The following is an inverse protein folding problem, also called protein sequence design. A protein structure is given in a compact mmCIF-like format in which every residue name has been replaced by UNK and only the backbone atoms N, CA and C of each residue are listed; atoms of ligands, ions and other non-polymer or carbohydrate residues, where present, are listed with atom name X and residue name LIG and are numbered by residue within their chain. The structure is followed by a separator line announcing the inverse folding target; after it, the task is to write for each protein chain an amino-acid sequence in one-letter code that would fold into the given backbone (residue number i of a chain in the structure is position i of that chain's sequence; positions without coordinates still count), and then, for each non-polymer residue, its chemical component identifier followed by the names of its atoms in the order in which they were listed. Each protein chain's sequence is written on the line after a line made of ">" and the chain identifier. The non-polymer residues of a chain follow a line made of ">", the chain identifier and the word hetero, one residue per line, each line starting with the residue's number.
data_IF_587424577170
#
_entry.id   IF_587424577170
#
_cell.length_a   1.000
_cell.length_b   1.000
_cell.length_c   1.000
_cell.angle_alpha   90.00
_cell.angle_beta   90.00
_cell.angle_gamma   90.00
#
_symmetry.space_group_name_H-M   'P 1'
#
loop_
_entity.id
_entity.type
_entity.pdbx_description
1 polymer ?
#
# COMPACT_ATOMS: atom_id res chain seq x y z
N UNK A 1 -0.68 2.00 -14.75
CA UNK A 1 -1.20 3.19 -15.02
C UNK A 1 -2.64 2.88 -16.39
N UNK A 2 -3.49 3.40 -16.66
CA UNK A 2 -4.59 3.49 -17.89
C UNK A 2 -4.08 4.58 -18.95
N UNK A 3 -3.83 3.91 -20.08
CA UNK A 3 -2.81 4.44 -21.30
C UNK A 3 -3.55 4.57 -22.35
N UNK A 4 -3.95 5.50 -23.28
CA UNK A 4 -4.61 5.61 -24.55
C UNK A 4 -3.60 5.63 -25.47
N UNK A 5 -3.72 4.73 -26.50
CA UNK A 5 -2.66 4.52 -27.58
C UNK A 5 -2.92 5.67 -28.11
N UNK A 6 -4.18 6.42 -29.04
CA UNK A 6 -4.13 7.43 -29.87
C UNK A 6 -3.83 8.42 -29.70
N UNK A 7 -4.40 9.10 -28.29
CA UNK A 7 -3.56 10.55 -27.43
C UNK A 7 -2.44 10.60 -27.54
N UNK A 8 -1.58 9.32 -27.04
CA UNK A 8 -0.46 9.15 -25.90
C UNK A 8 -0.28 9.83 -25.11
N UNK A 9 -1.97 9.57 -23.84
CA UNK A 9 -1.48 9.84 -22.41
C UNK A 9 -2.25 8.89 -21.56
N UNK A 10 -1.91 9.22 -20.16
CA UNK A 10 -2.20 8.70 -19.25
C UNK A 10 -3.78 9.13 -18.77
N UNK A 11 -4.78 7.93 -18.61
CA UNK A 11 -5.91 8.59 -17.79
C UNK A 11 -6.14 8.33 -16.77
N UNK A 12 -7.31 9.40 -16.16
CA UNK A 12 -7.56 8.50 -14.77
C UNK A 12 -8.62 7.36 -14.84
N UNK A 13 -9.28 7.03 -13.76
CA UNK A 13 -10.04 6.19 -13.75
C UNK A 13 -11.52 6.78 -14.59
N UNK A 14 -12.10 8.03 -13.97
CA UNK A 14 -13.17 8.30 -14.33
C UNK A 14 -13.12 9.03 -16.02
N UNK A 15 -11.85 9.06 -16.72
CA UNK A 15 -11.65 9.56 -17.99
C UNK A 15 -11.81 7.63 -18.93
N UNK A 16 -12.53 6.98 -18.37
CA UNK A 16 -12.65 5.53 -18.99
C UNK A 16 -14.44 5.34 -18.93
N UNK A 17 -14.80 4.72 -20.36
CA UNK A 17 -16.28 5.00 -19.87
C UNK A 17 -16.41 3.46 -19.39
N UNK A 18 -17.66 2.99 -19.72
CA UNK A 18 -18.16 1.46 -18.57
C UNK A 18 -18.01 0.35 -20.06
N UNK A 19 -17.23 0.26 -20.83
CA UNK A 19 -16.54 -0.38 -21.65
C UNK A 19 -14.88 -0.78 -22.11
N UNK A 20 -14.51 0.42 -21.02
CA UNK A 20 -13.04 0.67 -21.13
C UNK A 20 -12.39 1.10 -22.04
N UNK A 21 -13.31 2.24 -22.77
CA UNK A 21 -12.70 3.08 -23.93
C UNK A 21 -12.05 4.50 -23.17
N UNK A 22 -11.36 4.68 -24.16
CA UNK A 22 -11.06 6.66 -23.52
C UNK A 22 -12.18 7.53 -23.94
N UNK A 23 -12.90 8.82 -22.60
CA UNK A 23 -13.69 9.31 -22.83
C UNK A 23 -13.55 10.15 -24.39
N UNK A 24 -12.61 10.39 -24.67
CA UNK A 24 -12.51 11.09 -25.87
C UNK A 24 -11.78 10.33 -27.32
N UNK A 25 -10.52 9.74 -27.36
CA UNK A 25 -10.36 9.02 -28.58
C UNK A 25 -11.35 7.63 -28.68
N UNK A 26 -12.31 7.56 -28.36
CA UNK A 26 -12.90 6.29 -28.45
C UNK A 26 -11.99 4.93 -28.29
N UNK A 27 -10.63 5.05 -28.17
CA UNK A 27 -9.71 3.93 -28.22
C UNK A 27 -9.70 2.86 -26.85
N UNK A 28 -9.95 1.74 -26.96
CA UNK A 28 -9.45 0.66 -25.94
C UNK A 28 -8.48 1.04 -25.10
N UNK A 29 -8.44 1.09 -23.78
CA UNK A 29 -7.36 1.22 -23.02
C UNK A 29 -6.32 0.48 -22.35
N UNK A 30 -5.64 0.87 -22.44
CA UNK A 30 -3.91 -0.62 -22.45
C UNK A 30 -3.71 0.11 -20.93
N UNK A 31 -3.70 -1.20 -19.70
CA UNK A 31 -2.84 -1.03 -18.94
C UNK A 31 -1.04 -1.11 -19.03
N UNK A 32 -0.35 -0.03 -18.75
CA UNK A 32 1.03 -0.08 -19.15
C UNK A 32 2.13 -0.03 -17.31
N UNK A 33 2.74 -0.85 -16.59
CA UNK A 33 3.47 -0.50 -16.36
C UNK A 33 4.52 0.86 -16.38
N UNK A 34 4.83 1.88 -15.40
CA UNK A 34 4.89 3.25 -15.18
C UNK A 34 6.26 3.27 -14.37
N UNK A 35 7.23 3.48 -14.03
CA UNK A 35 7.98 4.22 -12.92
C UNK A 35 7.35 5.60 -12.61
N UNK A 36 6.50 5.59 -11.51
CA UNK A 36 6.41 6.65 -10.75
C UNK A 36 6.59 7.24 -9.42
N UNK A 37 6.92 8.41 -9.04
CA UNK A 37 6.85 8.78 -7.57
C UNK A 37 5.67 8.60 -6.73
N UNK A 38 5.96 8.18 -5.61
CA UNK A 38 4.89 8.00 -4.58
C UNK A 38 5.13 8.79 -3.14
N UNK A 39 4.49 9.75 -2.57
CA UNK A 39 4.54 9.73 -1.04
C UNK A 39 4.23 8.49 -0.39
N UNK A 40 5.00 8.28 0.63
CA UNK A 40 4.33 7.27 1.38
C UNK A 40 3.22 7.45 2.78
N UNK A 41 1.96 7.89 2.33
CA UNK A 41 0.90 8.27 3.00
C UNK A 41 0.80 7.33 4.38
N UNK A 42 0.76 5.95 3.82
CA UNK A 42 0.86 4.86 4.86
C UNK A 42 1.04 4.71 5.63
N UNK A 43 2.53 5.13 5.79
CA UNK A 43 3.25 5.54 7.59
C UNK A 43 2.41 6.46 8.18
N UNK A 44 1.56 7.16 8.07
CA UNK A 44 0.78 7.96 8.53
C UNK A 44 -0.37 7.69 9.02
N UNK A 45 -1.22 6.40 8.60
CA UNK A 45 -2.48 5.71 8.25
C UNK A 45 -3.01 5.45 9.54
N UNK A 46 -2.48 4.75 11.09
CA UNK A 46 -2.69 4.68 11.68
C UNK A 46 -2.76 5.90 12.50
N UNK A 47 -2.29 6.85 12.67
CA UNK A 47 -2.18 8.68 13.39
C UNK A 47 -3.38 9.16 12.84
N UNK A 48 -3.72 9.11 11.42
CA UNK A 48 -4.29 9.95 10.95
C UNK A 48 -5.83 9.01 11.01
N UNK A 49 -6.17 7.59 11.65
CA UNK A 49 -7.33 6.71 11.85
C UNK A 49 -7.81 7.11 13.22
N UNK A 50 -6.30 6.90 14.11
CA UNK A 50 -6.68 7.43 15.33
C UNK A 50 -6.90 9.02 15.78
N UNK A 51 -6.29 9.92 14.73
CA UNK A 51 -6.92 11.17 14.76
C UNK A 51 -8.09 11.35 14.61
N UNK A 52 -9.10 10.48 13.24
CA UNK A 52 -10.53 10.76 13.87
C UNK A 52 -11.52 11.03 15.24
N UNK A 53 -10.85 9.81 15.52
CA UNK A 53 -11.91 10.00 17.07
C UNK A 53 -11.92 11.66 17.54
N UNK A 54 -10.57 12.21 17.55
CA UNK A 54 -10.62 13.94 18.25
C UNK A 54 -11.70 14.56 17.17
N UNK A 55 -12.33 14.71 16.37
CA UNK A 55 -12.57 15.40 15.88
C UNK A 55 -14.60 15.51 16.16
N UNK A 56 -14.30 16.43 16.66
CA UNK A 56 -16.00 16.63 17.50
C UNK A 56 -16.73 16.93 16.19
N UNK A 57 -17.73 17.09 15.85
CA UNK A 57 -19.17 17.51 14.77
C UNK A 57 -18.69 16.92 13.28
N UNK A 58 -17.63 15.90 12.65
CA UNK A 58 -17.11 15.40 12.06
C UNK A 58 -17.61 14.38 11.46
N UNK A 59 -18.55 13.60 12.11
CA UNK A 59 -18.82 11.68 12.64
C UNK A 59 -19.08 11.39 10.98
N UNK A 60 -19.77 12.43 10.04
CA UNK A 60 -20.20 11.63 8.55
C UNK A 60 -18.55 11.49 8.07
N UNK A 61 -18.11 12.80 7.89
CA UNK A 61 -16.91 12.43 7.68
C UNK A 61 -15.57 11.96 7.41
N UNK A 62 -15.65 11.60 9.17
CA UNK A 62 -14.88 10.73 10.18
C UNK A 62 -15.08 9.30 9.55
N UNK A 63 -16.08 8.47 9.53
CA UNK A 63 -17.03 7.41 8.95
C UNK A 63 -16.13 6.93 7.34
N UNK A 64 -16.50 8.06 6.57
CA UNK A 64 -16.13 8.25 5.38
C UNK A 64 -14.50 7.84 5.64
N UNK A 65 -13.80 8.39 6.17
CA UNK A 65 -12.26 8.19 5.90
C UNK A 65 -12.12 6.80 6.89
N UNK A 66 -12.97 6.74 7.34
CA UNK A 66 -12.52 5.32 8.59
C UNK A 66 -13.02 4.44 7.70
N UNK A 67 -13.43 4.48 6.58
CA UNK A 67 -13.64 3.22 5.89
C UNK A 67 -12.26 3.12 4.75
N UNK A 68 -12.08 4.74 4.30
CA UNK A 68 -11.48 4.89 3.36
C UNK A 68 -10.28 4.55 3.85
N UNK A 69 -9.10 4.62 5.12
CA UNK A 69 -8.28 4.41 5.38
C UNK A 69 -8.44 2.72 5.67
N UNK A 70 -9.57 2.00 6.33
CA UNK A 70 -9.16 0.56 7.16
C UNK A 70 -8.57 0.42 8.14
N UNK A 71 -8.89 -0.75 8.63
CA UNK A 71 -8.28 -1.23 9.24
C UNK A 71 -6.97 -1.06 9.65
N UNK A 72 -6.21 -0.26 10.63
CA UNK A 72 -4.73 0.00 10.66
C UNK A 72 -4.29 -0.93 11.86
N UNK A 73 -4.84 -1.91 12.19
CA UNK A 73 -4.25 -2.75 13.70
C UNK A 73 -3.95 -4.33 12.94
N UNK A 74 -2.77 -4.36 11.94
CA UNK A 74 -3.18 -5.67 11.07
C UNK A 74 -1.60 -6.68 11.36
N UNK A 75 -1.39 -7.93 11.20
CA UNK A 75 0.01 -8.48 11.68
C UNK A 75 0.79 -8.60 9.79
N UNK A 76 1.60 -8.28 9.59
CA UNK A 76 2.14 -8.56 8.15
C UNK A 76 3.52 -9.39 8.26
N UNK A 77 3.07 -10.43 7.50
CA UNK A 77 3.75 -11.60 7.50
C UNK A 77 4.79 -10.98 5.74
N UNK A 78 6.39 -11.82 5.79
CA UNK A 78 6.69 -11.79 4.33
C UNK A 78 7.09 -12.88 4.45
N UNK A 79 6.43 -13.74 3.14
CA UNK A 79 6.70 -15.11 3.11
C UNK A 79 7.97 -15.50 1.78
N UNK A 80 8.70 -16.41 2.17
CA UNK A 80 9.34 -16.66 0.66
C UNK A 80 8.62 -17.55 -0.02
N UNK A 81 8.64 -17.82 -1.21
CA UNK A 81 8.32 -18.59 -2.36
C UNK A 81 9.32 -19.52 -3.25
N UNK A 82 8.40 -20.66 -3.94
CA UNK A 82 9.53 -21.03 -4.51
C UNK A 82 8.48 -21.65 -5.81
N UNK A 83 8.66 -22.23 -6.47
CA UNK A 83 8.25 -22.38 -7.92
C UNK A 83 8.04 -24.42 -7.37
N UNK A 84 7.45 -25.14 -8.29
CA UNK A 84 7.10 -26.86 -8.77
C UNK A 84 8.31 -27.69 -8.73
N UNK A 85 9.46 -26.72 -9.16
CA UNK A 85 10.69 -27.62 -9.15
C UNK A 85 11.76 -27.09 -8.15
N UNK A 86 11.18 -26.68 -6.70
CA UNK A 86 11.59 -26.51 -5.45
C UNK A 86 12.69 -25.15 -5.72
N UNK A 87 12.70 -24.50 -6.34
CA UNK A 87 13.59 -23.01 -6.78
C UNK A 87 13.45 -22.09 -5.79
N UNK A 88 13.89 -21.41 -5.37
CA UNK A 88 13.35 -20.35 -4.75
C UNK A 88 13.39 -18.78 -5.92
N UNK A 89 11.91 -17.99 -5.38
CA UNK A 89 11.91 -17.04 -6.37
C UNK A 89 12.40 -15.78 -5.60
N UNK A 90 12.33 -14.89 -6.14
CA UNK A 90 13.21 -13.13 -5.86
C UNK A 90 11.80 -12.52 -5.22
N UNK A 91 10.56 -12.92 -5.37
CA UNK A 91 9.15 -12.61 -5.01
C UNK A 91 8.79 -12.82 -3.68
N UNK A 92 8.16 -12.17 -2.96
CA UNK A 92 7.94 -12.69 -1.56
C UNK A 92 6.17 -12.54 -1.31
N UNK A 93 5.24 -13.17 -0.72
CA UNK A 93 3.90 -13.22 -0.64
C UNK A 93 4.45 -12.09 0.54
N UNK A 94 3.20 -10.93 0.41
CA UNK A 94 2.91 -10.12 1.43
C UNK A 94 1.60 -10.34 1.91
N UNK A 95 1.20 -11.30 3.11
CA UNK A 95 0.51 -11.51 3.58
C UNK A 95 -0.19 -10.57 4.77
N UNK A 96 -1.03 -10.02 5.20
CA UNK A 96 -1.64 -9.65 5.95
C UNK A 96 -2.73 -10.09 6.58
N UNK A 97 -2.66 -10.03 7.63
CA UNK A 97 -3.82 -10.91 8.90
C UNK A 97 -4.40 -10.38 9.79
N UNK A 98 -5.84 -10.65 10.11
CA UNK A 98 -6.12 -9.36 11.58
C UNK A 98 -5.54 -10.59 12.74
N UNK A 99 -5.73 -12.17 12.78
CA UNK A 99 -5.41 -12.82 14.06
C UNK A 99 -3.84 -13.86 13.51
N UNK A 100 -2.65 -13.73 13.79
CA UNK A 100 -1.27 -13.85 13.41
C UNK A 100 -1.68 -15.35 13.81
N UNK A 101 -2.31 -15.93 15.41
CA UNK A 101 -2.65 -17.54 15.40
C UNK A 101 -3.26 -17.87 14.02
N UNK A 102 -4.05 -17.56 13.33
CA UNK A 102 -4.36 -18.13 12.42
C UNK A 102 -3.61 -19.07 11.24
N UNK A 103 -2.25 -17.68 11.60
CA UNK A 103 -1.17 -18.15 10.49
C UNK A 103 -0.49 -19.20 10.49
N UNK A 104 -0.21 -19.06 12.21
CA UNK A 104 0.28 -21.05 12.45
C UNK A 104 -0.10 -22.28 12.25
N UNK A 105 -1.51 -21.81 12.36
CA UNK A 105 -2.38 -22.98 11.52
C UNK A 105 -3.05 -23.25 10.18
N UNK A 106 -2.38 -22.09 9.27
CA UNK A 106 -2.64 -22.29 7.89
C UNK A 106 -1.75 -23.66 7.28
N UNK A 107 -2.59 -24.12 6.08
CA UNK A 107 -2.10 -25.36 5.51
C UNK A 107 -1.78 -24.87 4.04
N UNK A 108 -2.59 -23.86 3.63
CA UNK A 108 -2.29 -23.50 2.71
C UNK A 108 -2.90 -21.99 2.33
N UNK A 109 -2.35 -20.81 1.57
CA UNK A 109 -2.22 -20.09 1.37
C UNK A 109 -3.78 -19.63 -0.04
N UNK A 110 -5.06 -19.10 0.38
CA UNK A 110 -6.01 -18.20 -1.17
C UNK A 110 -5.48 -16.89 -1.17
N UNK A 111 -5.04 -17.15 -2.73
CA UNK A 111 -5.11 -15.44 -3.39
C UNK A 111 -6.40 -15.42 -4.64
N UNK A 112 -6.65 -14.19 -4.74
CA UNK A 112 -8.08 -13.85 -6.05
C UNK A 112 -6.88 -13.80 -6.80
N UNK A 113 -7.84 -13.52 -8.04
CA UNK A 113 -7.19 -13.49 -9.48
C UNK A 113 -7.08 -12.08 -9.22
N UNK A 114 -6.30 -11.17 -10.17
CA UNK A 114 -5.84 -9.96 -9.66
C UNK A 114 -4.54 -9.88 -8.77
N UNK A 115 -4.50 -10.65 -7.75
CA UNK A 115 -3.12 -10.40 -7.19
C UNK A 115 -1.73 -10.35 -7.77
N UNK A 116 -0.82 -10.12 -7.68
CA UNK A 116 0.15 -9.72 -8.58
C UNK A 116 1.01 -11.10 -8.60
N UNK A 117 1.17 -11.89 -7.56
CA UNK A 117 1.62 -13.67 -7.96
C UNK A 117 0.37 -14.31 -8.50
N UNK A 118 -0.97 -14.10 -8.99
CA UNK A 118 -1.82 -14.41 -9.99
C UNK A 118 -1.45 -14.39 -11.13
N UNK A 119 -0.72 -13.37 -11.96
CA UNK A 119 -0.32 -12.68 -12.81
C UNK A 119 0.33 -13.97 -14.04
N UNK A 120 0.14 -14.53 -15.14
CA UNK A 120 0.12 -14.98 -15.95
C UNK A 120 1.63 -14.86 -15.93
N UNK A 121 2.43 -14.29 -15.85
CA UNK A 121 3.80 -14.05 -16.18
C UNK A 121 4.50 -15.01 -14.73
N UNK A 122 3.65 -15.56 -14.09
CA UNK A 122 4.11 -16.09 -12.76
C UNK A 122 3.74 -17.17 -13.22
N UNK A 123 4.46 -18.95 -13.10
CA UNK A 123 4.46 -20.23 -13.25
C UNK A 123 3.88 -20.51 -12.13
N UNK A 124 2.79 -20.75 -11.86
CA UNK A 124 1.70 -21.62 -10.89
C UNK A 124 2.40 -23.17 -11.16
N UNK A 125 2.25 -24.10 -11.17
CA UNK A 125 2.11 -24.01 -9.21
C UNK A 125 3.41 -23.10 -8.26
N UNK A 126 2.81 -22.90 -7.14
CA UNK A 126 4.01 -22.41 -6.12
C UNK A 126 3.59 -22.63 -4.87
N UNK A 127 4.69 -22.80 -3.99
CA UNK A 127 4.43 -22.87 -2.54
C UNK A 127 4.94 -21.81 -2.07
N UNK A 128 4.37 -21.06 -0.59
CA UNK A 128 4.94 -20.60 0.69
C UNK A 128 5.65 -21.36 1.56
N UNK A 129 6.89 -20.63 2.18
CA UNK A 129 7.30 -21.16 3.63
C UNK A 129 6.60 -20.44 4.71
N UNK A 130 5.63 -20.99 5.34
CA UNK A 130 5.40 -20.25 6.83
C UNK A 130 6.85 -20.54 7.73
N UNK A 131 6.89 -19.22 7.76
CA UNK A 131 8.27 -19.28 8.61
C UNK A 131 7.59 -19.63 10.01
N UNK A 132 6.34 -19.69 10.60
CA UNK A 132 6.40 -20.23 12.05
C UNK A 132 6.35 -21.23 12.16
N UNK A 133 5.53 -22.35 11.15
CA UNK A 133 4.97 -23.79 11.23
C UNK A 133 6.44 -24.52 10.62
N UNK A 134 6.75 -23.94 9.82
CA UNK A 134 8.27 -24.61 9.25
C UNK A 134 7.86 -25.44 8.10
N UNK A 135 6.31 -25.58 7.50
CA UNK A 135 5.80 -26.10 6.62
C UNK A 135 5.78 -25.15 4.95
N UNK A 136 6.17 -25.98 3.72
CA UNK A 136 5.32 -25.53 2.58
C UNK A 136 4.37 -25.44 2.46
N UNK A 137 3.42 -24.60 2.24
CA UNK A 137 1.99 -24.27 2.18
C UNK A 137 1.58 -24.26 0.55
N UNK A 138 0.91 -24.71 0.06
CA UNK A 138 0.28 -24.56 -1.38
C UNK A 138 -0.30 -23.58 -1.61
N UNK A 139 0.07 -22.28 -2.56
CA UNK A 139 -0.51 -21.40 -3.36
C UNK A 139 -2.09 -21.74 -3.92
N UNK A 140 -3.38 -20.86 -3.75
CA UNK A 140 -4.62 -21.52 -4.45
C UNK A 140 -4.80 -20.15 -5.15
N UNK A 141 -5.19 -20.31 -6.42
CA UNK A 141 -5.56 -18.90 -6.64
C UNK A 141 -7.27 -19.11 -6.93
N UNK A 142 -7.88 -18.24 -6.46
CA UNK A 142 -9.66 -18.30 -6.59
C UNK A 142 -10.13 -16.92 -8.05
N UNK A 143 -11.34 -17.27 -8.71
CA UNK A 143 -11.37 -16.42 -8.98
C UNK A 143 -12.05 -14.94 -8.17
N UNK A 144 -12.11 -13.80 -9.29
CA UNK A 144 -12.68 -12.74 -8.65
C UNK A 144 -13.45 -12.43 -8.16
N UNK A 145 -14.70 -13.26 -8.86
CA UNK A 145 -15.87 -13.68 -7.48
C UNK A 145 -16.02 -14.66 -6.86
N UNK A 146 -14.83 -14.93 -6.25
CA UNK A 146 -14.82 -15.77 -4.78
C UNK A 146 -15.79 -14.81 -4.03
N UNK A 147 -16.53 -15.89 -3.20
CA UNK A 147 -17.72 -15.51 -2.19
C UNK A 147 -16.96 -16.65 -1.49
N UNK A 148 -15.82 -15.97 -0.09
CA UNK A 148 -15.71 -16.77 0.88
C UNK A 148 -15.02 -16.01 1.92
N UNK A 149 -14.49 -16.34 2.55
CA UNK A 149 -13.55 -15.75 3.86
C UNK A 149 -13.26 -14.27 3.70
N UNK A 150 -13.50 -13.02 4.72
CA UNK A 150 -12.46 -11.46 4.44
C UNK A 150 -11.34 -11.72 3.49
N UNK A 151 -10.76 -11.26 2.63
CA UNK A 151 -9.24 -11.65 2.17
C UNK A 151 -8.46 -9.97 2.67
N UNK A 152 -6.96 -9.94 3.07
CA UNK A 152 -6.78 -8.95 3.00
C UNK A 152 -5.50 -8.74 1.84
N UNK A 153 -5.45 -7.70 1.14
CA UNK A 153 -5.12 -7.37 -0.15
C UNK A 153 -5.07 -8.40 -1.37
N UNK A 154 -6.23 -9.01 -1.25
CA UNK A 154 -6.82 -10.79 -2.40
C UNK A 154 -6.03 -11.47 -1.53
N UNK A 155 -5.11 -11.93 -0.35
CA UNK A 155 -4.82 -13.09 0.38
C UNK A 155 -5.37 -13.29 1.29
N UNK A 156 -5.41 -14.78 1.59
CA UNK A 156 -5.67 -15.02 2.72
C UNK A 156 -5.21 -16.41 3.38
N UNK A 157 -4.87 -16.90 4.82
CA UNK A 157 -4.75 -18.30 4.90
C UNK A 157 -5.94 -18.95 5.07
N UNK A 158 -5.55 -20.17 4.26
CA UNK A 158 -6.42 -21.36 4.41
C UNK A 158 -6.55 -22.21 5.19
N UNK A 159 -7.70 -22.69 6.13
CA UNK A 159 -7.72 -23.67 7.18
C UNK A 159 -8.48 -25.17 6.38
N UNK A 160 -7.54 -26.13 6.79
CA UNK A 160 -8.19 -27.72 6.74
C UNK A 160 -9.90 -27.72 6.77
N UNK A 161 -10.65 -27.20 7.74
CA UNK A 161 -11.54 -27.37 8.42
C UNK A 161 -12.63 -26.34 8.15
N UNK A 162 -12.22 -25.43 8.21
CA UNK A 162 -12.80 -23.97 7.37
C UNK A 162 -13.18 -23.66 6.23
N UNK A 163 -12.10 -24.35 5.29
CA UNK A 163 -12.00 -24.33 3.99
C UNK A 163 -12.22 -25.85 3.58
N UNK A 164 -13.10 -26.65 3.46
CA UNK A 164 -12.85 -28.04 3.00
C UNK A 164 -13.40 -28.28 1.95
N UNK A 165 -14.39 -27.53 0.91
CA UNK A 165 -14.98 -27.13 0.15
C UNK A 165 -13.01 -27.03 -0.98
N UNK A 166 -12.34 -25.79 -0.76
CA UNK A 166 -11.46 -25.77 -1.05
C UNK A 166 -10.26 -26.46 -1.11
N UNK A 167 -9.96 -27.27 -0.03
CA UNK A 167 -9.21 -28.58 -0.14
C UNK A 167 -9.97 -29.89 -1.13
N UNK A 168 -10.57 -29.91 -1.03
CA UNK A 168 -11.63 -31.38 -1.91
C UNK A 168 -10.81 -30.94 -3.43
N UNK A 169 -11.31 -29.77 -3.66
CA UNK A 169 -11.27 -29.16 -4.67
C UNK A 169 -9.98 -29.14 -5.34
N UNK A 170 -8.95 -28.72 -4.47
CA UNK A 170 -7.57 -28.66 -4.97
C UNK A 170 -6.79 -29.71 -4.39
N UNK A 171 -7.46 -30.97 -4.06
CA UNK A 171 -6.98 -32.47 -3.58
C UNK A 171 -5.50 -31.44 -2.35
N UNK A 172 -5.77 -30.67 -1.29
CA UNK A 172 -4.84 -30.25 -0.72
C UNK A 172 -4.31 -31.57 0.88
N UNK A 173 -3.21 -32.13 0.66
CA UNK A 173 -2.57 -33.00 1.03
C UNK A 173 -2.14 -32.53 2.62
N UNK A 174 -2.69 -32.66 3.57
CA UNK A 174 -2.56 -32.87 5.08
C UNK A 174 -1.22 -32.55 4.74
N UNK A 175 -0.12 -31.72 5.64
CA UNK A 175 1.69 -32.29 5.92
C UNK A 175 1.11 -32.16 7.99
N UNK A 176 1.03 -33.79 8.55
CA UNK A 176 1.16 -34.14 9.42
C UNK A 176 2.24 -33.38 10.58
N UNK A 177 1.45 -32.39 10.87
CA UNK A 177 2.20 -31.70 12.16
C UNK A 177 1.46 -31.01 13.06
N UNK A 178 0.95 -31.55 14.14
CA UNK A 178 -0.03 -31.14 15.64
C UNK A 178 1.18 -29.77 15.84
N UNK A 179 0.27 -28.61 15.16
CA UNK A 179 1.23 -27.17 15.64
C UNK A 179 0.55 -27.57 17.56
N UNK A 180 1.64 -27.26 17.99
CA UNK A 180 1.96 -26.76 19.68
C UNK A 180 0.43 -25.67 19.80
N UNK A 181 -0.09 -25.74 20.71
CA UNK A 181 -1.37 -24.67 20.95
C UNK A 181 -0.58 -23.49 20.80
N UNK A 182 -0.15 -22.50 20.24
CA UNK A 182 0.51 -21.37 20.61
C UNK A 182 -0.73 -20.41 20.35
N UNK A 183 -0.15 -19.19 21.67
CA UNK A 183 -0.45 -17.94 22.23
C UNK A 183 -0.18 -17.12 21.38
N UNK A 184 -0.87 -16.21 21.31
CA UNK A 184 -0.19 -14.49 20.71
C UNK A 184 1.59 -14.28 21.19
N UNK A 185 1.84 -14.84 21.89
CA UNK A 185 3.42 -14.39 22.97
C UNK A 185 4.06 -15.15 22.31
N UNK A 186 4.24 -16.80 22.28
CA UNK A 186 4.58 -17.12 21.24
C UNK A 186 4.76 -16.99 19.71
N UNK A 187 3.75 -16.52 18.99
CA UNK A 187 3.89 -16.27 17.50
C UNK A 187 4.40 -15.34 17.37
N UNK A 188 4.49 -14.46 18.20
CA UNK A 188 5.27 -12.82 18.17
C UNK A 188 6.74 -13.32 18.68
N UNK A 189 7.04 -14.25 19.48
CA UNK A 189 8.78 -14.52 20.01
C UNK A 189 8.97 -15.32 18.77
N UNK A 190 8.57 -16.50 18.03
CA UNK A 190 9.16 -17.49 17.57
C UNK A 190 9.23 -16.33 15.96
N UNK A 191 8.16 -15.23 15.29
CA UNK A 191 8.88 -14.53 14.69
C UNK A 191 10.00 -13.10 15.05
N UNK A 192 9.85 -12.91 16.18
CA UNK A 192 10.98 -11.63 16.84
C UNK A 192 11.94 -12.52 16.46
N UNK A 193 12.64 -13.62 17.08
CA UNK A 193 13.76 -14.65 16.63
C UNK A 193 14.44 -14.69 15.05
N UNK A 194 15.03 -13.84 14.94
CA UNK A 194 15.73 -14.20 13.33
C UNK A 194 16.39 -15.35 13.20
N UNK A 195 16.57 -16.40 14.11
CA UNK A 195 17.35 -17.73 14.10
C UNK A 195 15.94 -18.83 14.12
N UNK A 196 15.56 -18.95 13.28
CA UNK A 196 14.85 -20.57 13.90
C UNK A 196 15.50 -21.43 14.04
N UNK A 197 15.04 -22.34 15.09
CA UNK A 197 16.16 -23.42 15.07
C UNK A 197 16.38 -24.43 13.95
N UNK A 198 17.69 -24.98 13.92
CA UNK A 198 18.21 -25.31 12.08
C UNK A 198 17.16 -26.47 12.46
N UNK A 199 15.81 -26.10 11.39
CA UNK A 199 14.80 -27.54 11.19
C UNK A 199 15.72 -27.96 9.79
N UNK A 200 15.63 -29.61 10.55
CA UNK A 200 15.95 -30.45 9.61
C UNK A 200 14.67 -31.09 9.04
N UNK A 201 14.36 -30.57 7.70
CA UNK A 201 13.30 -31.26 6.95
C UNK A 201 14.04 -31.69 5.29
N UNK A 202 14.43 -33.21 5.93
CA UNK A 202 15.07 -33.83 4.79
C UNK A 202 16.67 -33.21 4.74
N UNK A 203 16.98 -33.46 3.16
CA UNK A 203 18.65 -32.77 3.00
C UNK A 203 18.90 -31.80 2.65
N UNK A 204 17.83 -30.59 2.45
CA UNK A 204 17.71 -29.45 2.22
C UNK A 204 18.13 -28.38 3.32
N UNK A 205 19.71 -28.40 3.86
CA UNK A 205 19.70 -27.26 4.10
C UNK A 205 19.03 -25.98 3.95
N UNK A 206 18.04 -25.58 4.26
CA UNK A 206 17.60 -24.04 3.94
C UNK A 206 18.57 -23.06 4.44
N UNK A 207 19.54 -22.52 3.19
CA UNK A 207 20.60 -21.94 3.61
C UNK A 207 20.25 -20.38 3.71
N UNK A 208 21.04 -20.02 4.97
CA UNK A 208 20.99 -19.31 5.56
C UNK A 208 20.45 -17.92 5.33
N UNK A 209 20.49 -17.63 4.33
CA UNK A 209 19.65 -16.44 3.33
C UNK A 209 17.83 -16.32 3.77
N UNK A 210 17.41 -17.18 3.95
CA UNK A 210 16.04 -17.37 3.47
C UNK A 210 15.46 -16.85 5.02
N UNK A 211 16.13 -16.93 5.89
CA UNK A 211 15.63 -16.97 7.13
C UNK A 211 15.51 -15.47 7.86
N UNK A 212 16.42 -14.42 7.45
CA UNK A 212 16.25 -12.92 7.44
C UNK A 212 15.26 -11.92 7.01
N UNK A 213 14.37 -13.07 5.98
CA UNK A 213 13.27 -12.49 5.32
C UNK A 213 11.97 -12.50 6.16
N UNK A 214 11.92 -13.21 6.99
CA UNK A 214 10.58 -13.09 8.29
C UNK A 214 10.76 -12.03 8.87
N UNK A 215 9.70 -11.16 8.82
CA UNK A 215 8.81 -9.34 9.50
C UNK A 215 8.01 -9.56 10.17
N UNK A 216 7.49 -10.34 11.21
CA UNK A 216 5.98 -9.67 11.67
C UNK A 216 6.64 -8.62 12.26
N UNK A 217 5.51 -7.65 11.63
CA UNK A 217 5.54 -6.39 12.15
C UNK A 217 4.15 -6.21 12.22
N UNK A 218 3.74 -5.50 13.14
CA UNK A 218 2.11 -4.67 13.93
C UNK A 218 1.82 -3.68 12.46
N UNK A 219 2.11 -3.82 12.09
CA UNK A 219 1.53 -2.70 10.74
C UNK A 219 0.71 -1.96 10.76
N UNK A 220 1.24 -0.82 11.19
CA UNK A 220 0.16 0.71 11.42
C UNK A 220 -0.07 1.00 10.59
N UNK A 221 0.38 0.71 8.99
CA UNK A 221 -0.15 0.52 8.12
C UNK A 221 -1.57 0.32 8.01
N UNK A 222 -2.48 1.25 7.63
CA UNK A 222 -3.81 0.69 6.65
C UNK A 222 -3.68 -0.01 5.41
N UNK A 223 -4.69 -1.64 6.57
CA UNK A 223 -5.78 -1.96 5.40
C UNK A 223 -6.73 -1.56 4.71
N UNK A 224 -5.88 -0.23 3.69
CA UNK A 224 -6.64 0.32 2.58
C UNK A 224 -7.58 -1.36 2.56
N UNK A 225 -8.47 -0.61 2.12
CA UNK A 225 -9.67 -1.87 1.48
C UNK A 225 -10.40 -1.59 0.59
N UNK A 226 -9.15 -2.10 -0.63
CA UNK A 226 -9.04 -1.27 -1.71
C UNK A 226 -8.31 -2.46 -2.52
N UNK A 227 -8.57 -2.49 -3.51
CA UNK A 227 -7.84 -3.42 -4.41
C UNK A 227 -6.79 -2.56 -4.53
N UNK A 228 -5.22 -3.62 -5.22
CA UNK A 228 -4.27 -2.87 -5.48
C UNK A 228 -3.97 -1.64 -6.76
N UNK A 229 -5.52 -1.64 -7.30
CA UNK A 229 -5.80 -1.03 -8.19
C UNK A 229 -6.11 0.85 -7.45
N UNK A 230 -6.58 0.59 -6.28
CA UNK A 230 -7.18 2.03 -5.99
C UNK A 230 -5.98 2.58 -4.81
N UNK A 231 -5.41 1.44 -4.50
CA UNK A 231 -3.85 2.25 -3.64
C UNK A 231 -2.75 3.18 -4.91
N UNK A 232 -3.16 2.36 -6.05
CA UNK A 232 -2.54 3.46 -7.25
C UNK A 232 -3.34 4.37 -6.92
N UNK A 233 -4.48 4.73 -7.18
CA UNK A 233 -4.99 6.08 -7.19
C UNK A 233 -4.65 7.14 -6.02
N UNK A 234 -4.34 6.47 -4.69
CA UNK A 234 -3.50 7.55 -3.97
C UNK A 234 -2.47 8.22 -4.07
N UNK A 235 -1.39 7.36 -4.51
CA UNK A 235 -0.45 7.62 -5.50
C UNK A 235 -0.25 8.39 -7.09
N UNK A 236 -1.14 8.04 -7.58
CA UNK A 236 -1.35 8.98 -8.39
C UNK A 236 -1.93 10.47 -8.44
N UNK A 237 -2.26 10.75 -7.23
CA UNK A 237 -3.11 12.32 -6.82
C UNK A 237 -1.66 13.24 -6.93
N UNK A 238 -0.43 12.96 -6.21
CA UNK A 238 0.69 13.37 -6.71
C UNK A 238 1.26 14.06 -7.88
N UNK A 239 1.42 12.85 -8.88
CA UNK A 239 1.97 12.82 -9.81
C UNK A 239 1.12 12.88 -11.27
N UNK A 240 1.61 13.86 -12.35
CA UNK A 240 0.69 13.88 -13.42
C UNK A 240 1.17 13.76 -14.74
N UNK A 241 1.49 12.90 -15.83
CA UNK A 241 2.04 12.95 -16.75
C UNK A 241 1.23 14.41 -17.78
N UNK A 242 0.93 15.64 -17.47
CA UNK A 242 0.81 16.87 -17.63
C UNK A 242 1.79 18.03 -17.63
N UNK A 243 1.62 18.67 -18.70
CA UNK A 243 2.54 20.08 -18.73
C UNK A 243 2.19 21.14 -17.42
N UNK A 244 1.20 21.17 -17.37
CA UNK A 244 0.48 22.54 -16.54
C UNK A 244 0.73 21.84 -14.51
N UNK A 245 1.73 22.07 -14.36
CA UNK A 245 1.61 21.57 -12.42
C UNK A 245 2.78 22.16 -11.87
N UNK A 246 3.30 21.38 -11.30
CA UNK A 246 4.31 21.90 -10.48
C UNK A 246 5.70 21.07 -10.68
N UNK A 247 6.80 21.53 -11.35
CA UNK A 247 7.96 20.21 -11.65
C UNK A 247 8.24 19.49 -10.59
N UNK A 248 8.43 18.47 -10.43
CA UNK A 248 8.97 17.33 -9.58
C UNK A 248 10.51 18.11 -9.38
N UNK A 249 10.93 18.44 -8.09
CA UNK A 249 12.45 19.09 -8.34
C UNK A 249 13.49 17.53 -7.62
N UNK A 250 13.23 16.68 -8.50
CA UNK A 250 14.45 16.25 -8.42
C UNK A 250 15.13 15.28 -10.45
N UNK A 251 16.41 15.30 -10.36
CA UNK A 251 17.24 15.22 -11.27
C UNK A 251 17.18 13.60 -11.66
N UNK A 252 17.22 12.75 -12.63
CA UNK A 252 17.86 11.40 -13.12
C UNK A 252 19.07 11.84 -13.80
N UNK A 253 19.96 10.40 -13.37
CA UNK A 253 21.37 10.43 -13.69
C UNK A 253 20.91 10.17 -14.75
N UNK A 254 21.86 9.92 -16.11
CA UNK A 254 22.04 9.72 -17.32
C UNK A 254 21.88 8.26 -17.52
N UNK A 255 21.54 7.58 -16.79
CA UNK A 255 21.34 5.78 -17.25
C UNK A 255 19.91 5.81 -16.54
N UNK A 256 18.90 7.10 -15.71
CA UNK A 256 17.85 7.20 -15.67
C UNK A 256 17.36 6.20 -14.39
N UNK A 257 18.95 5.52 -14.02
CA UNK A 257 18.50 4.46 -12.64
C UNK A 257 18.16 5.87 -11.26
N UNK A 258 19.08 6.21 -10.88
CA UNK A 258 19.18 6.89 -10.30
C UNK A 258 18.61 8.76 -9.50
N UNK A 259 17.79 9.05 -8.73
CA UNK A 259 17.18 10.19 -8.51
C UNK A 259 17.54 11.08 -7.29
N UNK A 260 17.90 12.30 -7.60
CA UNK A 260 18.39 13.09 -6.66
C UNK A 260 17.70 14.49 -6.30
N UNK A 261 17.35 14.58 -5.57
CA UNK A 261 16.57 16.11 -5.05
C UNK A 261 17.35 17.30 -5.40
N UNK A 262 16.93 18.05 -5.97
CA UNK A 262 17.19 19.79 -5.76
C UNK A 262 17.43 20.03 -4.66
N UNK A 263 18.42 20.82 -4.54
CA UNK A 263 19.06 21.39 -2.88
C UNK A 263 18.23 22.93 -3.15
N UNK A 264 18.11 23.40 -1.63
CA UNK A 264 16.82 25.03 -1.55
C UNK A 264 17.31 25.77 -2.41
N UNK A 265 19.08 25.79 -2.99
CA UNK A 265 19.33 27.22 -3.55
C UNK A 265 18.80 26.65 -4.73
N UNK A 266 18.82 26.30 -5.53
CA UNK A 266 18.15 25.19 -6.89
C UNK A 266 16.63 25.72 -7.09
N UNK A 267 15.62 25.41 -6.14
CA UNK A 267 14.15 25.87 -5.78
C UNK A 267 13.69 27.83 -6.04
N UNK A 268 12.83 27.92 -6.70
CA UNK A 268 11.81 26.97 -7.57
C UNK A 268 12.29 26.13 -8.93
N UNK A 269 11.85 25.15 -9.09
CA UNK A 269 12.07 24.47 -10.81
C UNK A 269 11.17 25.34 -11.46
N UNK A 270 11.33 26.41 -12.75
CA UNK A 270 10.58 27.36 -13.16
C UNK A 270 10.69 26.53 -14.75
N UNK A 271 9.00 26.15 -14.93
CA UNK A 271 9.02 25.21 -16.11
C UNK A 271 8.65 26.40 -17.14
N UNK A 272 9.65 27.12 -17.78
CA UNK A 272 9.51 27.68 -18.80
C UNK A 272 8.84 29.09 -18.66
N UNK A 273 8.31 29.12 -17.48
CA UNK A 273 7.59 30.05 -16.86
C UNK A 273 8.29 31.58 -16.31
N UNK A 274 7.81 32.70 -16.51
CA UNK A 274 8.63 33.63 -15.50
C UNK A 274 7.98 33.69 -14.06
N UNK A 275 9.13 34.22 -13.07
CA UNK A 275 8.80 34.05 -11.83
C UNK A 275 7.55 34.66 -11.26
N UNK A 276 6.36 33.81 -10.50
CA UNK A 276 5.71 34.40 -9.52
C UNK A 276 4.14 34.36 -10.17
N UNK A 277 4.27 32.50 -11.31
CA UNK A 277 2.83 32.14 -11.42
C UNK A 277 2.53 30.91 -10.13
N UNK A 278 1.36 30.99 -9.43
CA UNK A 278 0.79 30.03 -8.30
C UNK A 278 1.17 28.44 -8.47
N UNK A 279 1.36 27.74 -7.75
CA UNK A 279 1.17 26.53 -7.70
C UNK A 279 0.01 26.39 -6.73
N UNK A 280 -0.60 25.08 -6.92
CA UNK A 280 -1.91 24.62 -6.39
C UNK A 280 -1.22 23.60 -5.91
N UNK A 281 -1.63 22.98 -4.40
CA UNK A 281 -2.06 21.48 -3.74
C UNK A 281 -1.85 22.03 -2.01
N UNK A 282 -3.44 20.96 -1.71
CA UNK A 282 -3.31 20.52 -0.41
C UNK A 282 -2.39 21.97 0.91
N UNK A 283 -2.14 22.20 0.49
CA UNK A 283 -1.57 23.24 1.58
C UNK A 283 -2.02 25.02 1.99
N UNK A 284 -2.90 25.09 1.12
CA UNK A 284 -2.94 26.53 0.29
C UNK A 284 -3.93 27.53 1.65
N UNK A 285 -4.51 26.85 2.35
CA UNK A 285 -5.06 27.55 4.12
C UNK A 285 -3.68 27.69 4.95
N UNK A 286 -2.19 27.19 5.07
CA UNK A 286 -1.57 27.96 5.85
C UNK A 286 -0.69 28.82 4.84
N UNK A 287 -0.73 28.89 3.54
CA UNK A 287 -0.07 29.94 2.56
C UNK A 287 -1.07 31.08 2.83
N UNK A 288 -2.37 31.18 3.22
CA UNK A 288 -3.20 32.13 3.51
C UNK A 288 -2.51 33.21 5.12
N UNK A 289 -1.94 32.62 5.52
CA UNK A 289 -1.30 32.94 7.23
C UNK A 289 -0.56 33.94 6.49
N UNK A 290 0.78 33.15 5.72
CA UNK A 290 1.73 33.91 5.22
C UNK A 290 2.33 33.88 3.67
N UNK A 291 1.58 34.54 3.28
CA UNK A 291 1.38 35.00 1.16
C UNK A 291 2.55 34.97 0.88
N UNK A 292 3.76 35.90 1.25
CA UNK A 292 4.26 36.94 0.62
C UNK A 292 5.92 36.61 1.44
N UNK A 293 6.07 35.30 2.36
CA UNK A 293 6.99 34.43 3.38
C UNK A 293 8.12 33.96 1.82
N UNK A 294 8.93 34.74 1.70
CA UNK A 294 9.83 33.78 0.34
C UNK A 294 10.71 32.48 1.10
N UNK A 295 10.98 32.87 2.45
CA UNK A 295 12.45 31.79 3.14
C UNK A 295 11.76 30.83 3.27
N UNK A 296 10.65 30.69 4.12
CA UNK A 296 9.82 29.80 4.86
C UNK A 296 8.34 29.30 4.17
N UNK A 297 8.21 27.98 4.26
CA UNK A 297 6.86 27.88 4.58
C UNK A 297 5.46 28.19 5.12
N UNK A 298 5.73 28.81 6.22
CA UNK A 298 5.01 29.46 7.40
C UNK A 298 5.93 29.86 8.02
N UNK A 299 5.98 31.25 8.67
CA UNK A 299 6.59 31.72 10.02
C UNK A 299 5.69 31.11 11.11
N UNK A 300 6.77 31.34 11.97
CA UNK A 300 6.28 30.21 14.11
C UNK A 300 4.95 31.38 14.36
N UNK A 301 5.22 32.73 13.80
CA UNK A 301 4.10 33.96 14.48
C UNK A 301 2.65 33.26 13.58
N UNK A 302 2.58 33.03 12.12
CA UNK A 302 1.53 32.88 11.41
C UNK A 302 1.17 31.36 11.68
N UNK A 303 2.23 30.45 12.09
CA UNK A 303 1.53 29.09 12.66
C UNK A 303 0.79 29.36 13.92
N UNK A 304 0.39 30.34 15.05
CA UNK A 304 0.06 30.16 15.81
C UNK A 304 -1.55 30.21 15.41
N UNK A 305 -1.85 30.77 14.48
CA UNK A 305 -3.57 30.95 13.89
C UNK A 305 -3.94 29.84 13.87
N UNK A 306 -3.16 28.49 13.39
CA UNK A 306 -3.69 27.24 13.46
C UNK A 306 -4.04 27.07 14.60
N UNK A 307 -5.37 25.79 14.57
CA UNK A 307 -5.77 25.27 13.32
C UNK A 307 -7.18 26.11 12.88
N UNK A 308 -7.39 25.84 11.71
CA UNK A 308 -8.56 26.43 10.99
C UNK A 308 -9.87 26.31 12.07
N UNK A 309 -10.46 27.73 12.28
CA UNK A 309 -11.81 27.00 12.95
C UNK A 309 -13.23 26.46 12.43
N UNK A 310 -13.38 27.13 11.46
CA UNK A 310 -14.22 26.89 10.27
C UNK A 310 -14.12 25.96 9.13
N UNK A 311 -14.25 24.97 7.99
CA UNK A 311 -13.74 24.37 7.26
C UNK A 311 -15.31 24.04 6.39
N UNK A 312 -15.45 25.29 5.18
CA UNK A 312 -16.54 24.54 4.41
C UNK A 312 -16.48 24.19 2.95
N UNK A 313 -16.59 23.02 2.82
CA UNK A 313 -16.70 22.56 1.63
C UNK A 313 -18.03 21.58 1.18
N UNK A 314 -17.88 20.61 -0.08
CA UNK A 314 -18.90 20.06 -0.31
C UNK A 314 -18.33 18.47 0.23
N UNK A 315 -19.23 17.23 0.80
CA UNK A 315 -19.25 15.95 1.16
C UNK A 315 -18.15 15.54 -0.29
N UNK A 316 -18.33 15.72 -1.90
CA UNK A 316 -16.92 14.94 -2.49
C UNK A 316 -15.48 15.27 -2.05
N UNK A 317 -15.11 16.27 -1.20
CA UNK A 317 -13.72 16.26 -1.07
C UNK A 317 -14.09 15.29 -0.15
N UNK A 318 -14.57 15.01 0.96
CA UNK A 318 -14.61 14.46 2.06
C UNK A 318 -13.08 12.65 2.49
N UNK A 319 -13.24 12.27 1.24
CA UNK A 319 -12.41 10.59 1.69
C UNK A 319 -11.24 11.30 1.80
N UNK A 320 -11.20 11.96 -0.27
CA UNK A 320 -9.05 12.92 -0.80
C UNK A 320 -8.99 13.64 -0.16
N UNK A 321 -9.52 14.74 -0.41
CA UNK A 321 -8.62 16.25 -0.04
C UNK A 321 -8.57 16.55 1.01
N UNK A 322 -9.66 15.98 2.66
CA UNK A 322 -9.70 15.95 3.50
C UNK A 322 -8.35 14.93 4.17
N UNK A 323 -8.02 13.70 3.14
CA UNK A 323 -7.69 12.83 3.82
C UNK A 323 -5.86 13.63 3.58
N UNK A 324 -5.36 13.95 2.46
CA UNK A 324 -4.49 14.54 2.47
C UNK A 324 -4.13 15.89 3.49
N UNK A 325 -5.29 16.84 3.11
CA UNK A 325 -4.79 17.65 4.23
C UNK A 325 -4.60 17.73 5.31
N UNK A 326 -5.26 16.79 5.86
CA UNK A 326 -5.00 15.90 7.50
C UNK A 326 -2.93 15.88 7.36
N UNK A 327 -2.88 14.60 6.59
CA UNK A 327 -1.96 13.80 6.38
C UNK A 327 -0.48 15.47 6.33
N UNK A 328 -0.96 16.25 5.51
CA UNK A 328 -0.18 17.28 5.44
C UNK A 328 0.62 18.16 6.94
N UNK A 329 -0.51 18.40 7.46
CA UNK A 329 -0.82 19.04 8.68
C UNK A 329 0.26 18.42 9.58
N UNK A 330 0.15 16.41 10.20
CA UNK A 330 0.49 15.99 10.46
C UNK A 330 2.01 15.54 10.04
N UNK A 331 2.50 15.87 8.90
CA UNK A 331 3.56 15.50 8.52
C UNK A 331 4.51 17.06 8.60
N UNK A 332 2.90 18.27 8.63
CA UNK A 332 4.26 19.54 8.82
C UNK A 332 4.45 19.73 10.52
N UNK A 333 3.66 19.00 11.46
CA UNK A 333 4.16 19.14 12.52
C UNK A 333 5.01 18.25 13.20
N UNK A 334 5.45 17.04 12.69
CA UNK A 334 6.61 15.99 12.43
C UNK A 334 7.98 16.78 11.98
N UNK A 335 7.90 17.43 11.07
CA UNK A 335 9.31 18.35 11.08
C UNK A 335 9.29 20.02 11.45
N UNK A 336 8.45 20.23 12.13
CA UNK A 336 8.71 21.24 13.39
C UNK A 336 7.92 22.35 12.47
N UNK A 337 7.19 22.86 11.58
CA UNK A 337 6.51 24.15 10.94
C UNK A 337 5.26 24.28 11.50
N UNK A 338 4.76 23.31 11.78
CA UNK A 338 3.28 23.47 12.94
C UNK A 338 3.33 22.67 14.12
N UNK A 339 2.91 23.39 15.23
CA UNK A 339 2.77 23.07 16.83
C UNK A 339 1.55 21.96 16.96
#
# INVERSE_FOLDING_TARGET
>A
VNWDPVDNTVLAAEQIDSEGRSWRSGAVVEKRKLRQWMVETTRYAKRLSDGLQKLSNWDQVADIQSNWIGKCDVYRFLFPLRNDSHQPMEELLDLRVDDPIGVARASFIVIRQGHPLSDPEHRLPFSVLNGISGVWMPVIVVPENYDGPPMHLNARCGDTVADALLVEQFNIVQGRRALMPMNLRDVQEIAKWRKLPKFRCGDIVADALLVEQFKIVQDRRALMPMNLRDVQEIAKNCIRQRSWGTPIPMILSPDGVTAVPLSDNELPLLQGRKVGEKVPCDRYYLRYLDPHNQNALLSREASARMPVDIYVGGIEHAAVHMFFARFVSYFLTDIGVTQ
#
